data_IF_708802777697
#
_entry.id   IF_708802777697
#
_cell.length_a   1.000
_cell.length_b   1.000
_cell.length_c   1.000
_cell.angle_alpha   90.00
_cell.angle_beta   90.00
_cell.angle_gamma   90.00
#
_symmetry.space_group_name_H-M   'P 1'
#
loop_
_entity.id
_entity.type
_entity.pdbx_description
1 polymer ?
#
# COMPACT_ATOMS: atom_id res chain seq x y z
N UNK A 1 -21.72 9.27 7.02
CA UNK A 1 -22.43 8.48 8.22
C UNK A 1 -21.45 8.98 9.14
N UNK A 2 -22.07 9.56 10.12
CA UNK A 2 -21.18 10.21 12.00
C UNK A 2 -20.83 8.75 12.64
N UNK A 3 -19.75 8.81 13.31
CA UNK A 3 -19.16 7.80 14.05
C UNK A 3 -18.60 8.30 15.02
N UNK A 4 -18.28 8.02 16.21
CA UNK A 4 -17.89 8.03 17.27
C UNK A 4 -17.02 7.09 18.02
N UNK A 5 -15.98 7.30 17.78
CA UNK A 5 -14.74 6.48 18.14
C UNK A 5 -13.58 6.82 18.90
N UNK A 6 -13.12 6.30 19.98
CA UNK A 6 -12.16 6.88 21.20
C UNK A 6 -10.70 6.35 20.47
N UNK A 7 -10.12 7.21 20.08
CA UNK A 7 -8.87 7.01 19.68
C UNK A 7 -7.48 7.94 20.59
N UNK A 8 -6.71 7.34 20.93
CA UNK A 8 -5.39 7.36 21.67
C UNK A 8 -5.08 8.99 21.21
N UNK A 9 -4.94 10.03 22.34
CA UNK A 9 -4.38 11.36 21.61
C UNK A 9 -2.94 11.68 20.49
N UNK A 10 -2.33 10.74 21.46
CA UNK A 10 -0.83 10.18 20.86
C UNK A 10 -0.64 9.96 19.92
N UNK A 11 -1.54 8.66 19.36
CA UNK A 11 -1.35 8.35 18.22
C UNK A 11 -2.20 9.83 16.83
N UNK A 12 -3.09 10.15 17.34
CA UNK A 12 -3.29 11.60 16.63
C UNK A 12 -2.84 12.28 16.17
N UNK A 13 -1.91 12.72 17.21
CA UNK A 13 -0.92 13.15 17.32
C UNK A 13 0.22 13.16 16.13
N UNK A 14 0.68 11.88 16.29
CA UNK A 14 1.53 11.42 15.41
C UNK A 14 1.38 11.35 14.01
N UNK A 15 -0.58 10.65 13.99
CA UNK A 15 -0.61 10.79 12.83
C UNK A 15 -1.04 12.05 11.84
N UNK A 16 -1.53 13.20 13.07
CA UNK A 16 -1.25 14.43 12.00
C UNK A 16 0.32 14.91 11.65
N UNK A 17 1.57 14.48 12.76
CA UNK A 17 2.25 14.82 12.01
C UNK A 17 3.07 14.43 10.73
N UNK A 18 2.80 13.37 10.50
CA UNK A 18 3.30 12.41 9.65
C UNK A 18 2.56 12.69 7.96
N UNK A 19 1.34 12.76 7.93
CA UNK A 19 0.35 12.96 7.13
C UNK A 19 0.49 14.19 7.02
N UNK A 20 0.49 14.95 7.51
CA UNK A 20 0.17 17.03 7.45
C UNK A 20 -1.37 17.16 6.79
N UNK A 21 -2.49 16.56 7.54
CA UNK A 21 -3.73 16.36 7.54
C UNK A 21 -4.01 17.82 8.25
N UNK A 22 -5.00 18.34 7.29
CA UNK A 22 -5.73 19.57 8.67
C UNK A 22 -6.50 19.48 9.93
N UNK A 23 -7.27 18.31 8.93
CA UNK A 23 -8.12 17.84 10.45
C UNK A 23 -8.61 16.40 10.73
N UNK A 24 -8.99 16.19 11.94
CA UNK A 24 -8.84 14.88 12.37
C UNK A 24 -9.52 13.65 11.64
N UNK A 25 -10.77 14.46 10.87
CA UNK A 25 -12.07 13.65 9.77
C UNK A 25 -10.89 12.98 8.65
N UNK A 26 -9.91 14.27 7.77
CA UNK A 26 -9.42 13.83 6.65
C UNK A 26 -8.20 12.82 7.24
N UNK A 27 -7.45 12.95 8.26
CA UNK A 27 -6.39 11.46 8.48
C UNK A 27 -7.77 10.51 8.62
N UNK A 28 -8.59 10.52 8.91
CA UNK A 28 -9.35 9.21 9.08
C UNK A 28 -9.26 8.38 7.76
N UNK A 29 -9.95 9.52 7.09
CA UNK A 29 -10.24 8.99 5.69
C UNK A 29 -9.21 8.74 4.75
N UNK A 30 -8.39 9.29 4.80
CA UNK A 30 -6.53 8.83 4.42
C UNK A 30 -6.08 7.54 4.70
N UNK A 31 -6.40 7.63 6.08
CA UNK A 31 -5.53 6.21 6.70
C UNK A 31 -6.59 5.23 6.20
N UNK A 32 -7.99 4.89 5.79
CA UNK A 32 -9.17 3.95 5.52
C UNK A 32 -8.73 4.08 3.80
N UNK A 33 -8.41 4.69 3.21
CA UNK A 33 -8.16 4.56 1.70
C UNK A 33 -6.73 3.78 1.56
N UNK A 34 -5.60 4.45 2.45
CA UNK A 34 -4.39 4.05 2.68
C UNK A 34 -4.51 1.92 2.67
N UNK A 35 -5.48 1.70 3.83
CA UNK A 35 -5.50 -0.04 3.93
C UNK A 35 -5.96 -0.08 2.83
N UNK A 36 -6.82 0.39 2.16
CA UNK A 36 -7.48 0.00 1.01
C UNK A 36 -7.13 -0.55 0.30
N UNK A 37 -6.07 0.37 -0.90
CA UNK A 37 -4.52 0.54 -1.24
C UNK A 37 -3.62 -0.25 -1.17
N UNK A 38 -3.35 -0.45 -0.05
CA UNK A 38 -2.23 -1.57 0.52
C UNK A 38 -2.62 -2.61 0.19
N UNK A 39 -4.09 -3.45 0.85
CA UNK A 39 -4.70 -5.06 0.15
C UNK A 39 -4.48 -4.84 -0.90
N UNK A 40 -5.25 -3.92 -2.01
CA UNK A 40 -5.19 -4.30 -3.14
C UNK A 40 -3.70 -4.54 -3.63
N UNK A 41 -2.70 -3.88 -3.73
CA UNK A 41 -1.29 -4.03 -3.68
C UNK A 41 -1.23 -5.64 -3.20
N UNK A 42 -1.11 -5.88 -2.11
CA UNK A 42 -1.16 -6.87 -1.99
C UNK A 42 -1.35 -8.14 -2.71
N UNK A 43 -3.13 -8.12 -3.14
CA UNK A 43 -3.61 -9.25 -3.62
C UNK A 43 -2.90 -9.10 -4.98
N UNK A 44 -2.47 -8.32 -5.60
CA UNK A 44 -1.42 -7.78 -6.67
C UNK A 44 -0.17 -8.96 -6.82
N UNK A 45 0.29 -8.54 -5.58
CA UNK A 45 1.75 -8.83 -5.59
C UNK A 45 1.24 -10.59 -5.32
N UNK A 46 0.31 -11.43 -5.07
CA UNK A 46 -0.33 -12.69 -4.65
C UNK A 46 -0.12 -13.63 -6.09
N UNK A 47 -0.36 -12.66 -7.41
CA UNK A 47 -0.37 -13.14 -8.62
C UNK A 47 1.22 -13.00 -9.18
N UNK A 48 2.21 -12.57 -8.43
CA UNK A 48 3.85 -12.43 -9.14
C UNK A 48 3.77 -13.90 -8.32
N UNK A 49 4.22 -14.67 -9.51
CA UNK A 49 4.99 -15.77 -9.57
C UNK A 49 3.75 -17.55 -9.40
N UNK A 50 2.42 -16.89 -9.69
CA UNK A 50 1.75 -18.26 -10.39
C UNK A 50 1.54 -17.65 -11.61
N UNK A 51 1.59 -16.82 -12.09
CA UNK A 51 1.95 -16.45 -13.43
C UNK A 51 3.34 -17.20 -14.34
N UNK A 52 3.30 -18.56 -14.58
CA UNK A 52 4.38 -19.37 -14.97
C UNK A 52 4.89 -18.83 -16.28
N UNK A 53 5.95 -17.86 -16.51
CA UNK A 53 6.50 -17.29 -17.89
C UNK A 53 6.99 -18.27 -18.03
N UNK A 54 7.00 -18.77 -18.95
CA UNK A 54 8.17 -19.64 -19.25
C UNK A 54 8.31 -19.04 -20.50
N UNK A 55 9.69 -18.28 -20.00
CA UNK A 55 10.45 -17.33 -20.55
C UNK A 55 11.86 -17.21 -20.36
N UNK A 56 12.83 -17.56 -21.42
CA UNK A 56 14.30 -17.64 -20.60
C UNK A 56 14.79 -16.57 -20.66
N UNK A 57 14.84 -15.77 -19.36
CA UNK A 57 15.87 -14.79 -19.37
C UNK A 57 17.11 -14.58 -19.77
N UNK A 58 17.80 -15.35 -19.99
CA UNK A 58 18.79 -15.50 -21.14
C UNK A 58 18.78 -15.33 -22.72
N UNK A 59 17.97 -16.12 -23.23
CA UNK A 59 17.32 -15.43 -24.39
C UNK A 59 17.21 -14.12 -24.43
N UNK A 60 16.24 -13.37 -23.49
CA UNK A 60 15.83 -12.48 -24.13
C UNK A 60 16.78 -11.18 -23.51
N UNK A 61 18.09 -11.40 -22.66
CA UNK A 61 19.02 -10.39 -21.98
C UNK A 61 20.25 -10.45 -23.01
N UNK A 62 20.07 -11.50 -24.34
CA UNK A 62 21.44 -11.62 -25.47
C UNK A 62 22.84 -11.37 -24.04
N UNK A 63 22.96 -12.04 -23.02
CA UNK A 63 23.88 -12.48 -22.25
C UNK A 63 24.64 -13.77 -22.68
N UNK A 64 24.56 -14.07 -24.27
CA UNK A 64 25.24 -15.32 -25.25
C UNK A 64 26.55 -14.41 -24.92
N UNK A 65 27.37 -14.09 -24.37
CA UNK A 65 29.11 -14.09 -24.99
C UNK A 65 29.62 -14.44 -23.28
N UNK A 66 30.57 -15.20 -22.84
CA UNK A 66 31.32 -15.89 -24.28
C UNK A 66 31.19 -17.50 -24.08
#
# INVERSE_FOLDING_TARGET
MRITIDIPDGLMGEALKITQSRTKTELIKLALENIIQKNKIMDLKKFRGDVNLDIGLNTLRKRQCC
#
